data_IF_323838061747
#
_entry.id   IF_323838061747
#
_cell.length_a   1.000
_cell.length_b   1.000
_cell.length_c   1.000
_cell.angle_alpha   90.00
_cell.angle_beta   90.00
_cell.angle_gamma   90.00
#
_symmetry.space_group_name_H-M   'P 1'
#
loop_
_entity.id
_entity.type
_entity.pdbx_description
1 polymer ?
#
# COMPACT_ATOMS: atom_id res chain seq x y z
N UNK A 1 -12.92 -0.26 2.42
CA UNK A 1 -11.38 -0.02 3.06
C UNK A 1 -11.78 0.88 4.35
N UNK A 2 -11.17 0.92 5.04
CA UNK A 2 -11.17 1.36 6.39
C UNK A 2 -10.08 2.72 6.79
N UNK A 3 -10.59 3.06 7.32
CA UNK A 3 -9.52 4.74 7.55
C UNK A 3 -9.62 5.01 9.37
N UNK A 4 -8.09 5.09 9.75
CA UNK A 4 -7.45 5.04 10.66
C UNK A 4 -6.71 6.65 10.84
N UNK A 5 -7.08 7.65 11.69
CA UNK A 5 -6.31 8.82 12.01
C UNK A 5 -5.57 9.18 13.13
N UNK A 6 -3.83 8.97 12.65
CA UNK A 6 -2.65 8.79 13.97
C UNK A 6 -3.04 10.28 14.37
N UNK A 7 -2.49 10.79 15.85
CA UNK A 7 -2.83 11.73 16.32
C UNK A 7 -1.07 11.71 16.54
N UNK A 8 -0.26 10.30 16.55
CA UNK A 8 1.06 10.92 16.41
C UNK A 8 1.90 10.48 14.58
N UNK A 9 2.06 11.83 13.98
CA UNK A 9 2.81 12.10 12.78
C UNK A 9 4.04 11.18 12.95
N UNK A 10 4.52 10.29 11.86
CA UNK A 10 5.46 10.05 11.83
C UNK A 10 6.60 10.23 10.13
N UNK A 11 7.53 10.99 10.47
CA UNK A 11 8.06 10.92 9.20
C UNK A 11 8.59 10.25 7.73
N UNK A 12 8.21 10.67 7.31
CA UNK A 12 7.96 9.97 5.45
C UNK A 12 9.00 10.47 4.81
N UNK A 13 9.74 10.19 4.26
CA UNK A 13 10.71 11.05 3.27
C UNK A 13 10.84 10.43 1.88
N UNK A 14 9.90 9.45 1.73
CA UNK A 14 9.79 8.59 0.39
C UNK A 14 8.05 8.88 -0.12
N UNK A 15 8.10 9.38 -1.50
CA UNK A 15 8.68 10.08 -2.20
C UNK A 15 9.41 10.66 -2.24
N UNK A 16 8.48 11.98 -1.60
CA UNK A 16 8.93 13.25 -0.67
C UNK A 16 8.57 13.38 0.33
N UNK A 17 9.09 14.58 1.42
CA UNK A 17 9.24 14.55 2.68
C UNK A 17 7.45 15.07 3.23
N UNK A 18 6.99 14.15 3.55
CA UNK A 18 5.30 14.29 4.43
C UNK A 18 5.51 13.73 5.80
N UNK A 19 4.13 13.43 6.37
CA UNK A 19 3.79 12.80 7.61
C UNK A 19 2.94 11.79 7.65
N UNK A 20 3.23 10.83 8.09
CA UNK A 20 1.87 9.49 8.17
C UNK A 20 1.47 9.72 9.17
N UNK A 21 -0.36 10.09 8.61
CA UNK A 21 -1.15 10.54 10.04
C UNK A 21 -2.73 9.68 9.33
N UNK A 22 -2.66 9.49 8.23
CA UNK A 22 -4.06 8.40 7.88
C UNK A 22 -3.85 7.39 6.91
N UNK A 23 -4.09 6.21 7.66
CA UNK A 23 -3.80 5.05 7.30
C UNK A 23 -5.47 4.62 6.55
N UNK A 24 -5.05 4.22 5.60
CA UNK A 24 -6.26 3.32 4.67
C UNK A 24 -5.82 1.46 4.58
N UNK A 25 -6.83 0.87 5.16
CA UNK A 25 -6.83 -0.46 5.12
C UNK A 25 -7.92 -1.32 3.61
N UNK A 26 -7.14 -2.42 3.21
CA UNK A 26 -8.38 -2.99 2.85
C UNK A 26 -8.10 -4.65 2.90
N UNK A 27 -8.93 -5.33 2.33
CA UNK A 27 -8.80 -6.78 2.88
C UNK A 27 -8.18 -7.22 1.50
N UNK A 28 -6.91 -8.41 1.88
CA UNK A 28 -5.81 -8.46 0.29
C UNK A 28 -5.23 -10.15 1.24
N UNK A 29 -5.31 -10.61 0.06
CA UNK A 29 -4.35 -11.81 0.70
C UNK A 29 -3.52 -11.95 0.16
N UNK A 30 -2.15 -11.67 0.93
CA UNK A 30 -0.77 -11.48 0.72
C UNK A 30 -0.20 -13.07 0.40
N UNK A 31 0.85 -13.41 -0.23
CA UNK A 31 1.51 -14.43 -0.39
C UNK A 31 2.61 -14.18 0.17
N UNK A 32 3.12 -14.83 0.89
CA UNK A 32 4.16 -14.69 2.01
C UNK A 32 5.49 -14.08 1.13
N UNK A 33 5.92 -14.88 0.19
CA UNK A 33 7.06 -14.96 -0.92
C UNK A 33 6.95 -13.12 -1.39
N UNK A 34 5.80 -12.45 -0.94
CA UNK A 34 6.06 -10.99 -1.47
C UNK A 34 6.07 -10.03 -0.52
N UNK A 35 5.96 -10.38 0.44
CA UNK A 35 6.45 -9.36 1.63
C UNK A 35 7.93 -8.58 1.71
N UNK A 36 9.24 -8.93 1.57
CA UNK A 36 9.90 -8.38 1.20
C UNK A 36 10.22 -7.39 0.09
N UNK A 37 9.17 -7.76 -1.32
CA UNK A 37 8.97 -6.93 -2.23
C UNK A 37 8.57 -5.61 -1.94
N UNK A 38 7.24 -5.90 -1.07
CA UNK A 38 6.60 -4.55 -0.62
C UNK A 38 7.13 -3.69 0.72
N UNK A 39 8.07 -4.28 0.85
CA UNK A 39 8.83 -3.55 2.22
C UNK A 39 10.18 -2.92 1.10
N UNK A 40 10.61 -3.49 0.02
CA UNK A 40 11.93 -2.65 -0.44
C UNK A 40 10.58 -1.53 -1.36
N UNK A 41 9.64 -1.56 -1.43
CA UNK A 41 9.00 -0.66 -2.86
C UNK A 41 8.99 0.66 -1.47
N UNK A 42 8.10 0.57 -0.16
CA UNK A 42 7.86 1.82 0.93
C UNK A 42 7.28 1.50 2.07
N UNK A 43 8.25 1.77 2.96
CA UNK A 43 8.10 1.90 4.41
C UNK A 43 6.62 1.64 4.73
N UNK A 44 5.98 2.49 4.91
CA UNK A 44 4.32 3.03 5.09
C UNK A 44 3.82 2.03 4.66
N UNK A 45 3.60 0.96 3.33
CA UNK A 45 3.14 -0.65 3.25
C UNK A 45 2.80 -1.59 4.24
N UNK A 46 1.94 -1.81 4.91
CA UNK A 46 1.93 -2.63 5.28
C UNK A 46 0.92 -3.97 5.55
N UNK A 47 1.53 -5.06 5.73
CA UNK A 47 0.95 -5.95 5.48
C UNK A 47 0.81 -6.87 6.73
N UNK A 48 -0.61 -7.41 7.26
CA UNK A 48 -1.50 -8.19 7.79
C UNK A 48 -1.77 -9.34 7.86
N UNK A 49 -0.93 -10.10 7.64
CA UNK A 49 -1.38 -11.67 7.31
C UNK A 49 -2.46 -12.61 7.97
N UNK A 50 -2.61 -12.56 9.12
CA UNK A 50 -3.66 -12.97 9.90
C UNK A 50 -4.92 -11.89 9.92
N UNK A 51 -5.47 -10.83 9.38
CA UNK A 51 -6.09 -10.28 9.40
C UNK A 51 -6.33 -10.76 7.51
N UNK A 52 -5.34 -10.36 7.06
CA UNK A 52 -5.85 -10.72 5.74
C UNK A 52 -5.94 -9.35 4.91
N UNK A 53 -5.31 -8.30 5.62
CA UNK A 53 -5.29 -6.59 5.24
C UNK A 53 -3.97 -6.40 4.64
N UNK A 54 -3.63 -5.07 3.76
CA UNK A 54 -3.14 -4.85 2.77
C UNK A 54 -3.27 -2.85 3.65
N UNK A 55 -2.33 -2.49 4.15
CA UNK A 55 -2.49 -1.14 4.36
C UNK A 55 -1.55 -0.12 3.50
N UNK A 56 -1.95 1.09 3.46
CA UNK A 56 -1.24 2.37 3.42
C UNK A 56 -1.24 2.91 4.19
N UNK A 57 -0.14 4.54 4.53
CA UNK A 57 -0.10 5.78 5.32
C UNK A 57 0.64 6.54 5.05
N UNK A 58 -0.42 7.65 5.10
CA UNK A 58 0.55 9.10 4.54
C UNK A 58 -0.51 10.29 4.52
N UNK A 59 -0.13 11.71 4.49
CA UNK A 59 -1.07 12.25 4.56
C UNK A 59 -2.05 12.89 3.77
N UNK A 60 -2.38 11.99 2.65
CA UNK A 60 -3.31 12.03 1.58
C UNK A 60 -4.27 10.82 1.01
N UNK A 61 -5.61 10.99 1.32
CA UNK A 61 -5.85 9.49 0.75
C UNK A 61 -5.55 9.16 -0.51
N UNK A 62 -5.13 10.08 -2.10
CA UNK A 62 -4.86 9.98 -3.29
C UNK A 62 -3.56 9.33 -2.92
N UNK A 63 -2.45 9.84 -2.16
CA UNK A 63 -0.90 8.77 -2.29
C UNK A 63 -1.36 7.39 -1.63
N UNK A 64 -2.55 7.23 -0.52
CA UNK A 64 -2.58 5.65 -0.26
C UNK A 64 -3.33 5.14 -1.13
N UNK A 65 -4.18 5.63 -2.15
CA UNK A 65 -4.68 5.04 -3.28
C UNK A 65 -3.47 4.45 -4.23
N UNK A 66 -2.15 6.00 -4.37
CA UNK A 66 -1.25 5.10 -4.99
C UNK A 66 -0.54 4.20 -4.71
N UNK A 67 -0.29 3.89 -3.67
CA UNK A 67 0.59 3.04 -2.58
C UNK A 67 -0.18 1.97 -2.87
N UNK A 68 -1.32 1.26 -2.53
CA UNK A 68 -2.51 -0.08 -2.55
C UNK A 68 -1.99 -0.27 -3.97
N UNK A 69 -2.14 0.37 -5.06
CA UNK A 69 -2.24 -0.13 -6.59
C UNK A 69 -0.63 -0.29 -6.55
N UNK A 70 0.06 0.31 -6.60
CA UNK A 70 1.63 -0.06 -6.57
C UNK A 70 1.69 -1.35 -6.24
N UNK A 71 1.40 -1.43 -5.12
CA UNK A 71 1.83 -3.04 -4.31
C UNK A 71 0.89 -3.88 -4.74
N UNK A 72 -0.39 -3.60 -4.99
CA UNK A 72 -0.79 -4.92 -6.06
C UNK A 72 -0.36 -5.53 -7.32
N UNK A 73 0.27 -4.37 -7.60
CA UNK A 73 0.71 -4.50 -9.22
C UNK A 73 2.01 -5.07 -8.88
N UNK A 74 3.06 -5.14 -7.61
CA UNK A 74 4.11 -5.73 -7.48
C UNK A 74 4.04 -7.01 -6.93
N UNK A 75 2.79 -7.21 -6.23
CA UNK A 75 2.06 -8.87 -5.61
C UNK A 75 1.86 -9.60 -6.90
N UNK A 76 1.02 -9.07 -7.71
CA UNK A 76 0.73 -9.46 -9.04
C UNK A 76 1.86 -9.46 -10.33
N UNK A 77 2.94 -9.11 -10.32
CA UNK A 77 4.20 -9.69 -11.05
C UNK A 77 4.09 -8.41 -12.13
N UNK A 78 2.79 -7.66 -12.54
CA UNK A 78 2.86 -6.21 -13.14
C UNK A 78 4.07 -5.63 -13.03
N UNK A 79 4.95 -5.16 -12.23
CA UNK A 79 5.92 -4.35 -12.16
C UNK A 79 6.57 -5.05 -11.17
N UNK A 80 8.20 -3.95 -11.35
CA UNK A 80 9.30 -4.26 -10.24
C UNK A 80 9.21 -3.88 -9.19
N UNK A 81 9.99 -3.62 -8.29
CA UNK A 81 10.00 -3.14 -7.26
C UNK A 81 10.68 -1.53 -7.41
N UNK A 82 11.76 -1.49 -8.31
CA UNK A 82 12.36 -0.76 -8.68
C UNK A 82 11.89 0.27 -9.14
N UNK A 83 11.03 -0.05 -10.50
CA UNK A 83 10.02 0.59 -11.40
C UNK A 83 9.22 1.11 -10.76
N UNK A 84 8.66 -0.10 -9.95
CA UNK A 84 7.09 0.85 -8.87
C UNK A 84 7.73 2.55 -7.97
N UNK A 85 8.64 1.88 -7.24
CA UNK A 85 9.26 3.18 -7.03
C UNK A 85 9.40 4.94 -8.07
N UNK A 86 10.13 4.16 -8.80
CA UNK A 86 9.86 5.29 -9.52
C UNK A 86 8.67 5.95 -10.70
N UNK A 87 7.50 4.91 -10.60
CA UNK A 87 6.32 5.30 -11.06
C UNK A 87 5.55 6.07 -9.83
N UNK A 88 5.87 5.81 -8.82
CA UNK A 88 5.00 5.95 -7.51
C UNK A 88 5.90 7.72 -7.50
N UNK A 89 7.29 7.90 -7.59
CA UNK A 89 7.95 9.07 -7.73
C UNK A 89 7.31 10.20 -9.04
N UNK A 90 7.11 9.90 -10.12
CA UNK A 90 6.68 10.57 -11.29
C UNK A 90 4.94 10.75 -10.64
N UNK A 91 4.47 9.68 -10.35
CA UNK A 91 2.76 10.09 -9.98
C UNK A 91 2.73 11.31 -9.09
N UNK A 92 3.56 10.97 -7.68
CA UNK A 92 3.52 12.13 -6.86
C UNK A 92 4.53 13.44 -7.68
N UNK A 93 4.75 13.58 -8.37
CA UNK A 93 5.47 14.58 -8.72
C UNK A 93 4.35 15.45 -9.87
N UNK A 94 3.41 14.57 -10.95
CA UNK A 94 2.58 15.02 -11.44
C UNK A 94 1.03 15.52 -10.76
N UNK A 95 0.83 14.85 -9.57
CA UNK A 95 -0.31 14.91 -8.44
C UNK A 95 0.31 16.22 -7.72
N UNK A 96 1.15 16.83 -7.32
CA UNK A 96 1.47 17.88 -7.03
C UNK A 96 1.92 19.37 -7.94
N UNK A 97 1.43 18.95 -9.08
CA UNK A 97 1.33 20.09 -10.09
C UNK A 97 -0.41 19.99 -10.32
N UNK A 98 -1.34 19.55 -9.71
CA UNK A 98 -2.65 19.10 -10.30
C UNK A 98 -2.79 18.15 -10.85
N UNK A 99 -1.86 17.44 -11.69
CA UNK A 99 -2.57 16.49 -12.38
C UNK A 99 -3.12 14.92 -11.69
N UNK A 100 -4.42 14.89 -12.01
CA UNK A 100 -5.00 13.26 -11.68
C UNK A 100 -4.67 12.21 -12.76
N UNK A 101 -3.81 11.24 -11.96
CA UNK A 101 -3.64 9.73 -12.45
C UNK A 101 -4.60 8.97 -11.91
N UNK A 102 -4.87 7.58 -12.22
CA UNK A 102 -6.22 7.02 -12.04
C UNK A 102 -5.36 5.94 -10.96
N UNK A 103 -4.53 5.91 -10.46
CA UNK A 103 -4.01 5.44 -9.52
C UNK A 103 -3.87 6.28 -7.89
N UNK A 104 -4.24 7.58 -8.17
CA UNK A 104 -4.37 8.16 -7.12
C UNK A 104 -5.94 8.59 -6.69
N UNK A 105 -6.98 8.15 -7.74
CA UNK A 105 -8.17 8.46 -7.59
C UNK A 105 -8.69 7.27 -7.48
N UNK A 106 -8.87 5.73 -7.24
CA UNK A 106 -9.27 4.87 -6.96
C UNK A 106 -8.40 3.93 -6.94
N UNK A 107 -8.92 2.47 -6.34
CA UNK A 107 -8.32 1.37 -6.47
C UNK A 107 -8.50 1.00 -7.92
N UNK A 108 -7.25 0.66 -8.60
CA UNK A 108 -7.46 -0.32 -10.19
C UNK A 108 -7.68 -1.45 -10.02
N UNK A 109 -7.61 -2.26 -9.23
CA UNK A 109 -8.17 -3.89 -9.34
C UNK A 109 -9.77 -3.73 -8.14
N UNK A 110 -9.92 -5.04 -8.36
CA UNK A 110 -11.24 -5.18 -7.40
C UNK A 110 -10.52 -6.03 -6.22
N UNK A 111 -11.37 -5.64 -5.39
CA UNK A 111 -11.24 -6.37 -4.01
C UNK A 111 -11.65 -7.59 -3.90
N UNK A 112 -11.04 -8.67 -3.42
CA UNK A 112 -11.80 -9.98 -3.19
C UNK A 112 -12.58 -9.50 -1.85
N UNK A 113 -13.69 -9.92 -1.75
CA UNK A 113 -14.87 -10.05 -0.85
C UNK A 113 -14.74 -11.42 0.31
N UNK A 114 -14.24 -11.20 1.36
CA UNK A 114 -14.11 -12.14 2.05
C UNK A 114 -12.89 -13.17 1.59
N UNK A 115 -12.56 -14.25 2.30
CA UNK A 115 -11.64 -15.22 2.41
C UNK A 115 -9.63 -14.63 2.16
N UNK A 116 -9.66 -13.56 2.62
CA UNK A 116 -8.39 -13.03 2.90
C UNK A 116 -7.05 -13.24 3.93
N UNK A 117 -8.30 -13.65 4.99
CA UNK A 117 -7.07 -14.31 6.28
C UNK A 117 -6.96 -15.05 6.43
N UNK A 118 -5.30 -15.06 7.21
CA UNK A 118 -4.99 -16.42 6.53
C UNK A 118 -3.98 -16.69 8.45
N UNK A 119 -5.07 -17.19 9.28
CA UNK A 119 -4.82 -17.08 10.64
C UNK A 119 -3.42 -17.65 11.07
N UNK A 120 -2.38 -18.72 10.19
CA UNK A 120 -1.59 -19.15 9.85
C UNK A 120 -2.08 -20.49 10.60
N UNK A 121 -0.95 -21.28 10.58
CA UNK A 121 -0.97 -22.71 11.63
C UNK A 121 -0.52 -23.11 13.25
N UNK A 122 -1.40 -23.65 13.86
CA UNK A 122 -0.88 -24.11 15.06
C UNK A 122 0.20 -25.28 15.00
N UNK A 123 1.54 -25.23 15.68
CA UNK A 123 2.37 -26.26 15.16
C UNK A 123 2.00 -27.47 16.45
N UNK A 124 1.63 -28.74 14.99
CA UNK A 124 1.47 -29.92 15.66
C UNK A 124 3.10 -30.49 16.47
N UNK A 125 2.44 -30.70 17.74
CA UNK A 125 3.59 -31.37 18.85
C UNK A 125 4.02 -32.75 18.58
#
# INVERSE_FOLDING_TARGET
>A
MAQVINREPVPHLFPVKHEDVLEQSIDYKMPPDKFDDLAACDGSVTVRRTKGELSAMCDKEEMNFLALNLANDIVTGKILVEEARQTYGKITMAFKKGEKHPYTQKLQFQLVKGQTTDPDRELQK
#
